data_IF_871445284517
#
_entry.id   IF_871445284517
#
_cell.length_a   1.000
_cell.length_b   1.000
_cell.length_c   1.000
_cell.angle_alpha   90.00
_cell.angle_beta   90.00
_cell.angle_gamma   90.00
#
_symmetry.space_group_name_H-M   'P 1'
#
loop_
_entity.id
_entity.type
_entity.pdbx_description
1 polymer ?
#
# COMPACT_ATOMS: atom_id res chain seq x y z
N UNK A 1 -14.40 -17.59 -19.25
CA UNK A 1 -14.70 -17.24 -17.84
C UNK A 1 -14.60 -15.55 -17.71
N UNK A 2 -15.60 -15.09 -17.31
CA UNK A 2 -15.56 -13.64 -16.87
C UNK A 2 -16.03 -13.44 -16.10
N UNK A 3 -14.70 -13.62 -14.74
CA UNK A 3 -15.30 -13.79 -13.47
C UNK A 3 -14.99 -12.11 -12.83
N UNK A 4 -16.32 -11.65 -12.58
CA UNK A 4 -16.86 -10.84 -12.17
C UNK A 4 -16.71 -11.09 -10.41
N UNK A 5 -15.79 -10.91 -9.49
CA UNK A 5 -15.70 -10.84 -8.11
C UNK A 5 -16.73 -10.07 -7.57
N UNK A 6 -17.95 -10.20 -6.55
CA UNK A 6 -18.54 -9.28 -5.77
C UNK A 6 -17.37 -8.48 -5.15
N UNK A 7 -17.47 -7.52 -5.13
CA UNK A 7 -16.78 -6.10 -4.17
C UNK A 7 -17.03 -6.22 -2.87
N UNK A 8 -18.17 -6.87 -2.60
CA UNK A 8 -18.60 -7.35 -1.45
C UNK A 8 -18.71 -8.37 -0.76
N UNK A 9 -18.01 -9.32 -1.52
CA UNK A 9 -17.63 -10.55 -1.23
C UNK A 9 -16.38 -10.54 0.18
N UNK A 10 -16.90 -11.22 1.22
CA UNK A 10 -15.65 -11.56 2.85
C UNK A 10 -14.92 -12.42 2.49
N UNK A 11 -13.22 -11.85 2.33
CA UNK A 11 -12.33 -12.61 2.58
C UNK A 11 -12.13 -13.18 3.84
N UNK A 12 -11.24 -14.46 3.64
CA UNK A 12 -10.95 -14.96 5.21
C UNK A 12 -10.25 -14.26 6.14
N UNK A 13 -9.57 -13.10 6.22
CA UNK A 13 -9.49 -12.12 7.16
C UNK A 13 -10.52 -11.07 7.29
N UNK A 14 -12.15 -11.52 6.96
CA UNK A 14 -13.46 -10.46 7.56
C UNK A 14 -13.60 -9.29 6.62
N UNK A 15 -12.56 -8.87 5.75
CA UNK A 15 -12.77 -7.65 4.82
C UNK A 15 -13.79 -8.17 3.85
N UNK A 16 -14.38 -7.13 3.11
CA UNK A 16 -15.10 -7.52 1.62
C UNK A 16 -13.37 -7.32 0.97
N UNK A 17 -13.82 -7.89 -0.46
CA UNK A 17 -12.77 -7.46 -1.38
C UNK A 17 -12.41 -6.10 -1.68
N UNK A 18 -13.34 -5.22 -1.85
CA UNK A 18 -13.25 -3.53 -1.75
C UNK A 18 -12.38 -3.36 -0.85
N UNK A 19 -12.85 -3.82 0.38
CA UNK A 19 -11.61 -3.03 1.85
C UNK A 19 -10.60 -3.79 1.87
N UNK A 20 -10.69 -5.04 0.89
CA UNK A 20 -9.02 -5.21 1.49
C UNK A 20 -8.01 -4.69 0.02
N UNK A 21 -9.01 -4.51 -1.12
CA UNK A 21 -7.87 -3.49 -2.21
C UNK A 21 -7.58 -2.32 -1.28
N UNK A 22 -8.34 -1.60 -1.05
CA UNK A 22 -8.58 -0.61 -0.40
C UNK A 22 -6.92 -0.04 0.26
N UNK A 23 -7.08 -1.04 1.63
CA UNK A 23 -6.23 -1.41 2.87
C UNK A 23 -4.69 -1.81 1.86
N UNK A 24 -4.61 -2.69 0.91
CA UNK A 24 -3.56 -3.17 0.10
C UNK A 24 -2.97 -2.05 -0.15
N UNK A 25 -3.15 -1.25 -1.26
CA UNK A 25 -3.19 0.31 -1.74
C UNK A 25 -2.51 1.00 -0.45
N UNK A 26 -2.75 0.77 0.04
CA UNK A 26 -2.08 1.71 1.48
C UNK A 26 -1.25 1.20 2.07
N UNK A 27 -1.22 -0.14 2.57
CA UNK A 27 0.02 -1.14 2.81
C UNK A 27 1.34 -0.40 1.83
N UNK A 28 1.33 -0.87 0.49
CA UNK A 28 1.81 -0.30 -0.39
C UNK A 28 2.57 0.41 -0.20
N UNK A 29 2.07 1.83 -0.06
CA UNK A 29 2.45 3.54 0.10
C UNK A 29 3.14 3.16 1.40
N UNK A 30 2.79 2.83 2.78
CA UNK A 30 3.90 2.31 3.87
C UNK A 30 4.60 1.23 3.47
N UNK A 31 4.84 0.68 3.12
CA UNK A 31 5.47 -0.19 2.19
C UNK A 31 6.86 0.47 1.96
N UNK A 32 6.37 1.06 0.73
CA UNK A 32 7.38 2.22 -0.11
C UNK A 32 8.16 3.04 1.32
N UNK A 33 7.48 3.89 1.79
CA UNK A 33 8.24 4.97 3.16
C UNK A 33 8.66 4.32 4.05
N UNK A 34 8.77 2.61 3.93
CA UNK A 34 9.76 2.42 4.88
C UNK A 34 11.45 1.87 4.23
N UNK A 35 11.18 2.01 3.40
CA UNK A 35 12.81 1.64 2.11
C UNK A 35 13.92 2.74 2.98
N UNK A 36 13.55 3.97 1.99
CA UNK A 36 14.08 5.15 2.88
C UNK A 36 14.94 5.02 4.51
N UNK A 37 14.01 4.65 5.10
CA UNK A 37 14.12 4.79 6.40
C UNK A 37 15.02 3.92 7.06
N UNK A 38 14.79 2.54 6.07
CA UNK A 38 15.98 1.17 6.82
C UNK A 38 17.31 2.01 5.46
N UNK A 39 17.45 2.62 4.56
CA UNK A 39 18.69 2.92 3.64
C UNK A 39 19.06 3.66 4.30
N UNK A 40 18.79 5.24 5.39
CA UNK A 40 19.25 5.48 5.83
C UNK A 40 20.48 5.28 6.92
N UNK A 41 20.29 4.02 7.30
CA UNK A 41 20.97 3.63 8.54
C UNK A 41 22.55 2.92 7.77
N UNK A 42 22.28 3.35 6.76
CA UNK A 42 23.53 2.76 5.99
C UNK A 42 25.12 4.23 6.09
N UNK A 43 23.84 5.17 6.04
CA UNK A 43 24.94 6.66 5.69
C UNK A 43 26.10 6.65 6.52
N UNK A 44 27.42 6.57 5.87
CA UNK A 44 28.84 6.71 5.95
C UNK A 44 29.20 5.03 6.32
N UNK A 45 28.81 4.45 5.59
CA UNK A 45 29.08 2.51 5.58
C UNK A 45 29.51 2.65 4.10
N UNK A 46 28.98 3.45 3.11
CA UNK A 46 28.91 3.32 1.80
C UNK A 46 29.53 4.78 1.23
N UNK A 47 30.55 4.82 -0.31
CA UNK A 47 30.60 5.81 -0.56
C UNK A 47 28.71 6.95 -1.00
N UNK A 48 29.49 8.45 -1.03
CA UNK A 48 28.43 8.94 -0.91
C UNK A 48 27.75 9.26 -1.91
N UNK A 49 28.05 9.16 -3.26
CA UNK A 49 27.39 9.11 -4.58
C UNK A 49 26.15 7.79 -4.37
N UNK A 50 26.59 6.87 -4.58
CA UNK A 50 25.74 5.87 -4.40
C UNK A 50 24.80 5.69 -3.03
N UNK A 51 25.35 5.91 -2.10
CA UNK A 51 24.04 6.51 -0.94
C UNK A 51 23.06 7.37 -1.48
N UNK A 52 23.31 8.70 -2.12
CA UNK A 52 22.96 9.58 -2.62
C UNK A 52 21.87 9.03 -3.38
N UNK A 53 22.40 8.85 -4.59
CA UNK A 53 21.78 8.12 -5.77
C UNK A 53 20.44 6.89 -5.48
N UNK A 54 20.78 6.09 -4.34
CA UNK A 54 19.87 5.49 -4.06
C UNK A 54 18.72 5.90 -2.96
N UNK A 55 19.43 6.58 -2.53
CA UNK A 55 18.07 7.39 -1.38
C UNK A 55 16.88 8.52 -2.44
N UNK A 56 17.48 9.53 -3.16
CA UNK A 56 16.88 9.89 -4.33
C UNK A 56 16.01 8.74 -5.00
N UNK A 57 16.51 7.57 -5.31
CA UNK A 57 15.49 6.86 -6.04
C UNK A 57 14.00 6.29 -5.47
N UNK A 58 14.54 6.21 -4.00
CA UNK A 58 13.68 5.39 -2.56
C UNK A 58 13.05 6.09 -2.86
N UNK A 59 13.05 7.90 -2.89
CA UNK A 59 12.04 9.02 -2.22
C UNK A 59 11.02 9.47 -3.67
N UNK A 60 11.85 9.15 -4.74
CA UNK A 60 10.79 9.03 -6.29
C UNK A 60 9.91 7.89 -6.26
N UNK A 61 10.31 6.67 -5.42
CA UNK A 61 9.42 5.42 -5.36
C UNK A 61 8.45 5.89 -4.29
N UNK A 62 8.38 6.16 -3.22
CA UNK A 62 7.21 6.79 -2.47
C UNK A 62 6.34 7.65 -3.30
N UNK A 63 6.42 9.07 -4.46
CA UNK A 63 5.89 9.78 -4.86
C UNK A 63 5.31 8.60 -5.55
N UNK A 64 5.76 7.90 -6.41
CA UNK A 64 5.05 7.12 -7.66
C UNK A 64 3.93 6.06 -7.11
N UNK A 65 4.20 5.31 -5.42
CA UNK A 65 3.56 4.69 -4.80
C UNK A 65 2.17 5.31 -4.68
N UNK A 66 2.25 6.12 -4.38
CA UNK A 66 1.17 7.09 -3.82
C UNK A 66 0.34 7.85 -4.99
N UNK A 67 1.10 7.98 -6.11
CA UNK A 67 0.43 8.74 -7.40
C UNK A 67 -0.43 7.39 -7.52
N UNK A 68 -0.22 5.88 -7.72
CA UNK A 68 -0.40 5.06 -8.16
C UNK A 68 -1.46 4.51 -7.13
N UNK A 69 -1.87 4.41 -6.00
CA UNK A 69 -2.81 4.42 -4.94
C UNK A 69 -3.80 5.61 -4.94
N UNK A 70 -3.70 7.21 -5.64
CA UNK A 70 -4.96 7.81 -6.04
C UNK A 70 -5.21 7.10 -7.24
N UNK A 71 -4.68 6.99 -8.45
CA UNK A 71 -5.65 6.72 -9.27
C UNK A 71 -6.25 5.59 -9.15
N UNK A 72 -5.51 4.19 -9.00
CA UNK A 72 -6.46 2.90 -8.50
C UNK A 72 -7.38 3.51 -7.70
N UNK A 73 -7.83 4.30 -6.43
CA UNK A 73 -8.36 4.30 -5.99
C UNK A 73 -9.91 5.27 -6.41
N UNK A 74 -9.06 5.88 -7.37
CA UNK A 74 -10.77 6.54 -8.63
C UNK A 74 -11.14 5.75 -9.57
N UNK A 75 -10.36 4.45 -9.98
CA UNK A 75 -11.10 3.43 -10.55
C UNK A 75 -11.78 2.36 -10.32
N UNK A 76 -11.34 2.48 -8.67
CA UNK A 76 -12.42 1.69 -8.07
C UNK A 76 -13.45 2.40 -7.18
N UNK A 77 -13.66 3.17 -6.84
CA UNK A 77 -14.58 4.60 -6.79
C UNK A 77 -15.67 4.43 -8.33
N UNK A 78 -15.48 4.91 -9.45
CA UNK A 78 -15.75 4.92 -10.77
C UNK A 78 -16.60 3.72 -10.99
N UNK A 79 -16.09 2.83 -10.73
CA UNK A 79 -16.24 1.22 -11.06
C UNK A 79 -17.25 0.95 -10.41
N UNK A 80 -17.50 0.48 -9.32
CA UNK A 80 -17.86 0.05 -7.85
C UNK A 80 -19.13 0.80 -7.06
N UNK A 81 -19.01 2.43 -6.89
CA UNK A 81 -19.82 3.13 -6.70
C UNK A 81 -19.18 2.88 -5.00
N UNK A 82 -18.16 2.84 -4.19
CA UNK A 82 -17.71 2.45 -3.00
C UNK A 82 -16.63 3.51 -2.95
N UNK A 83 -17.22 4.81 -2.16
CA UNK A 83 -16.18 5.85 -1.87
C UNK A 83 -14.97 5.16 -0.52
N UNK A 84 -13.83 5.30 -0.99
CA UNK A 84 -12.60 5.31 -0.15
C UNK A 84 -12.79 5.51 0.88
N UNK A 85 -13.13 6.57 1.64
CA UNK A 85 -13.04 6.90 3.35
C UNK A 85 -14.46 6.34 3.96
N UNK A 86 -15.48 5.95 3.14
CA UNK A 86 -16.92 5.57 3.42
C UNK A 86 -16.53 3.85 3.40
N UNK A 87 -15.64 3.29 2.64
CA UNK A 87 -15.15 2.25 3.33
C UNK A 87 -14.12 1.83 4.14
N UNK A 88 -13.31 2.32 3.83
CA UNK A 88 -12.03 2.47 5.02
C UNK A 88 -12.37 2.89 6.27
N UNK A 89 -13.85 4.05 6.55
CA UNK A 89 -14.26 4.08 8.01
C UNK A 89 -14.92 3.18 8.66
N UNK A 90 -15.54 2.16 8.09
CA UNK A 90 -16.22 1.29 8.26
C UNK A 90 -14.96 -0.61 9.06
N UNK A 91 -13.99 -0.03 8.61
CA UNK A 91 -12.77 -0.34 8.90
C UNK A 91 -12.15 -0.63 10.70
N UNK A 92 -12.97 -1.22 11.20
CA UNK A 92 -12.38 -1.15 12.73
C UNK A 92 -10.89 -1.34 12.96
N UNK A 93 -9.62 -0.79 13.46
CA UNK A 93 -8.51 -0.87 13.31
C UNK A 93 -8.25 -2.06 14.08
N UNK A 94 -7.92 -2.23 12.47
CA UNK A 94 -6.83 -3.76 12.45
C UNK A 94 -5.61 -3.94 13.15
N UNK A 95 -5.33 -4.93 14.33
CA UNK A 95 -3.65 -4.86 14.35
C UNK A 95 -2.92 -5.23 13.71
N UNK A 96 -2.11 -4.30 13.13
CA UNK A 96 -1.32 -4.11 12.27
C UNK A 96 0.00 -5.45 12.72
N UNK A 97 -0.51 -6.80 13.28
CA UNK A 97 0.59 -7.69 13.39
C UNK A 97 0.95 -9.25 13.67
N UNK A 98 -0.62 -9.55 12.80
CA UNK A 98 -0.47 -11.20 12.72
C UNK A 98 0.07 -11.71 11.22
N UNK A 99 0.77 -11.03 10.49
CA UNK A 99 1.72 -12.44 9.56
C UNK A 99 3.47 -11.78 9.94
N UNK A 100 3.83 -12.50 11.10
CA UNK A 100 5.63 -12.34 10.32
C UNK A 100 5.41 -12.72 9.24
N UNK A 101 6.53 -11.56 8.44
CA UNK A 101 7.35 -12.00 7.42
C UNK A 101 8.25 -13.12 7.30
N UNK A 102 7.86 -14.31 6.73
CA UNK A 102 8.56 -15.69 6.84
C UNK A 102 8.05 -17.18 7.68
N UNK A 103 7.59 -17.86 5.96
CA UNK A 103 8.09 -19.11 6.54
C UNK A 103 8.98 -19.70 5.15
#
# INVERSE_FOLDING_TARGET
MSGNVDYDYRLSNGRTVIQDIYANLDEAVKGAEKMPRIWKRLNGKLDQHRFQYTLDNLTGYIENAKKTRNKMVECFEEKTGRKYNKVMSGISRWPCQQYPCGS
#
